data_IF_021702793918
#
_entry.id   IF_021702793918
#
_cell.length_a   1.000
_cell.length_b   1.000
_cell.length_c   1.000
_cell.angle_alpha   90.00
_cell.angle_beta   90.00
_cell.angle_gamma   90.00
#
_symmetry.space_group_name_H-M   'P 1'
#
loop_
_entity.id
_entity.type
_entity.pdbx_description
1 polymer ?
#
# COMPACT_ATOMS: atom_id res chain seq x y z
N UNK A 1 10.04 24.81 -10.07
CA UNK A 1 9.03 24.23 -9.10
C UNK A 1 8.00 25.11 -9.60
N UNK A 2 7.75 26.35 -10.45
CA UNK A 2 5.65 26.81 -10.40
C UNK A 2 5.08 25.80 -11.70
N UNK A 3 5.85 25.29 -12.92
CA UNK A 3 5.32 25.07 -14.17
C UNK A 3 5.36 23.72 -14.26
N UNK A 4 5.84 23.22 -13.10
CA UNK A 4 5.91 21.74 -12.63
C UNK A 4 4.53 21.29 -12.04
N UNK A 5 4.00 22.31 -11.35
CA UNK A 5 3.07 22.42 -10.49
C UNK A 5 1.84 22.64 -11.09
N UNK A 6 1.74 23.16 -11.97
CA UNK A 6 0.94 23.47 -12.86
C UNK A 6 0.31 22.70 -14.21
N UNK A 7 1.88 21.81 -14.57
CA UNK A 7 1.60 21.13 -14.97
C UNK A 7 0.76 19.53 -14.63
N UNK A 8 1.66 19.24 -13.71
CA UNK A 8 1.21 18.12 -13.09
C UNK A 8 -0.41 18.23 -12.31
N UNK A 9 -1.28 19.49 -12.20
CA UNK A 9 -2.62 19.65 -12.06
C UNK A 9 -3.05 20.40 -12.89
N UNK A 10 -3.10 19.91 -14.54
CA UNK A 10 -3.88 20.16 -15.47
C UNK A 10 -4.04 21.72 -16.12
N UNK A 11 -3.26 22.43 -15.17
CA UNK A 11 -3.82 23.60 -15.34
C UNK A 11 -2.65 24.47 -16.73
N UNK A 12 -3.32 24.25 -17.84
CA UNK A 12 -3.29 24.57 -19.67
C UNK A 12 -2.47 25.86 -19.38
N UNK A 13 -3.38 26.82 -19.03
CA UNK A 13 -2.95 28.24 -19.12
C UNK A 13 -1.70 28.74 -18.34
N UNK A 14 -1.58 28.04 -16.85
CA UNK A 14 -0.35 28.46 -16.09
C UNK A 14 0.68 28.23 -17.30
N UNK A 15 0.79 27.06 -17.34
CA UNK A 15 1.79 25.94 -18.18
C UNK A 15 2.54 26.93 -19.19
N UNK A 16 1.79 27.51 -20.10
CA UNK A 16 1.28 27.94 -21.48
C UNK A 16 1.93 29.53 -20.91
N UNK A 17 1.56 30.56 -19.70
CA UNK A 17 2.52 31.37 -19.52
C UNK A 17 3.71 31.27 -18.76
N UNK A 18 4.07 30.23 -18.21
CA UNK A 18 5.30 29.88 -17.55
C UNK A 18 6.17 29.37 -18.69
N UNK A 19 6.15 29.06 -19.66
CA UNK A 19 7.09 27.99 -20.47
C UNK A 19 7.77 28.85 -20.98
N UNK A 20 7.49 30.36 -21.90
CA UNK A 20 8.89 31.11 -22.18
C UNK A 20 9.79 31.60 -21.21
N UNK A 21 9.27 31.41 -19.55
CA UNK A 21 10.24 31.72 -18.60
C UNK A 21 11.06 31.02 -18.01
N UNK A 22 10.97 29.85 -18.00
CA UNK A 22 11.49 28.63 -17.08
C UNK A 22 12.19 27.80 -18.21
N UNK A 23 13.42 27.72 -17.78
CA UNK A 23 14.55 26.99 -18.44
C UNK A 23 14.15 25.79 -18.80
N UNK A 24 14.30 25.26 -20.05
CA UNK A 24 14.12 24.14 -20.54
C UNK A 24 14.65 22.71 -19.78
N UNK A 25 14.03 21.88 -19.28
CA UNK A 25 14.28 20.74 -18.54
C UNK A 25 14.41 19.64 -19.31
N UNK A 26 15.67 18.93 -19.44
CA UNK A 26 16.51 17.83 -20.41
C UNK A 26 15.62 16.65 -20.47
N UNK A 27 14.97 16.07 -19.52
CA UNK A 27 14.41 14.88 -19.44
C UNK A 27 13.36 14.94 -19.92
N UNK A 28 12.60 16.02 -20.34
CA UNK A 28 10.86 16.32 -21.21
C UNK A 28 11.43 16.68 -22.71
N UNK A 29 11.33 15.58 -23.56
CA UNK A 29 11.31 15.77 -24.87
C UNK A 29 11.26 16.57 -25.84
N UNK A 30 9.78 16.33 -25.70
CA UNK A 30 9.20 17.69 -26.35
C UNK A 30 9.04 19.05 -25.37
N UNK A 31 9.67 20.08 -25.25
CA UNK A 31 9.46 21.40 -24.47
C UNK A 31 8.33 21.88 -25.19
N UNK A 32 6.78 21.63 -24.69
CA UNK A 32 5.98 22.27 -25.19
C UNK A 32 5.19 22.07 -24.09
N UNK A 33 4.23 22.86 -24.30
CA UNK A 33 2.78 23.12 -23.17
C UNK A 33 2.24 21.34 -23.07
N UNK A 34 2.26 20.91 -24.03
CA UNK A 34 1.84 19.30 -23.93
C UNK A 34 2.79 18.37 -23.40
N UNK A 35 3.61 18.78 -24.08
CA UNK A 35 4.97 17.56 -23.28
C UNK A 35 5.23 17.71 -22.03
N UNK A 36 5.47 19.04 -21.07
CA UNK A 36 5.47 19.35 -20.04
C UNK A 36 4.56 18.38 -19.51
N UNK A 37 3.19 18.77 -19.92
CA UNK A 37 2.15 17.88 -19.05
C UNK A 37 1.82 16.69 -19.32
N UNK A 38 2.22 16.28 -20.26
CA UNK A 38 2.27 14.55 -20.03
C UNK A 38 3.80 14.25 -19.18
N UNK A 39 4.39 14.53 -19.21
CA UNK A 39 5.26 14.19 -18.52
C UNK A 39 4.83 14.46 -16.68
N UNK A 40 4.21 15.47 -16.25
CA UNK A 40 4.05 15.77 -15.06
C UNK A 40 3.07 15.53 -14.63
N UNK A 41 1.75 15.41 -15.18
CA UNK A 41 0.35 14.90 -14.73
C UNK A 41 0.46 13.62 -14.11
N UNK A 42 1.01 12.33 -14.95
CA UNK A 42 0.99 11.27 -14.18
C UNK A 42 1.68 11.39 -13.00
N UNK A 43 3.47 11.87 -12.41
CA UNK A 43 4.03 12.30 -11.75
C UNK A 43 3.61 13.04 -10.56
N UNK A 44 3.00 14.07 -10.62
CA UNK A 44 2.05 15.21 -9.80
C UNK A 44 0.88 13.94 -9.34
N UNK A 45 -0.13 13.29 -9.59
CA UNK A 45 -1.01 12.69 -9.07
C UNK A 45 -0.72 11.51 -8.71
N UNK A 46 0.55 10.93 -8.90
CA UNK A 46 1.34 9.73 -8.07
C UNK A 46 1.95 10.37 -6.89
N UNK A 47 2.61 11.73 -6.81
CA UNK A 47 3.11 11.94 -5.66
C UNK A 47 2.21 12.87 -4.88
N UNK A 48 1.23 13.29 -5.12
CA UNK A 48 -0.09 14.24 -4.44
C UNK A 48 -1.13 12.75 -3.88
N UNK A 49 -1.17 11.76 -4.79
CA UNK A 49 -1.82 10.56 -3.66
C UNK A 49 -0.99 10.33 -2.83
N UNK A 50 0.19 9.51 -2.69
CA UNK A 50 1.44 9.06 -2.14
C UNK A 50 1.72 9.94 -0.97
N UNK A 51 1.88 10.84 -0.78
CA UNK A 51 1.91 12.39 0.17
C UNK A 51 0.48 12.20 1.23
N UNK A 52 -0.77 11.28 0.58
CA UNK A 52 -2.13 11.11 1.87
C UNK A 52 -1.39 10.05 2.00
N UNK A 53 -0.89 8.73 1.75
CA UNK A 53 -0.68 7.65 2.56
C UNK A 53 0.02 7.35 3.51
N UNK A 54 1.15 7.84 4.01
CA UNK A 54 2.27 7.74 5.28
C UNK A 54 1.05 8.39 6.31
N UNK A 55 0.96 9.44 6.41
CA UNK A 55 0.18 10.37 7.18
C UNK A 55 -0.85 9.12 8.10
N UNK A 56 -2.09 8.96 6.91
CA UNK A 56 -2.62 7.84 7.22
C UNK A 56 -2.25 6.63 8.24
N UNK A 57 -1.22 5.97 7.33
CA UNK A 57 -0.27 4.67 7.96
C UNK A 57 0.26 5.05 9.01
N UNK A 58 0.77 5.94 9.30
CA UNK A 58 1.47 6.43 10.52
C UNK A 58 0.52 6.70 11.67
N UNK A 59 -0.40 7.28 11.39
CA UNK A 59 -1.94 7.44 12.16
C UNK A 59 -2.01 5.47 12.91
N UNK A 60 -2.34 5.06 11.86
CA UNK A 60 -2.70 3.73 12.08
C UNK A 60 -1.51 3.12 13.09
N UNK A 61 -0.58 3.02 12.96
CA UNK A 61 0.67 2.48 13.31
C UNK A 61 0.45 2.90 15.18
N UNK A 62 0.24 4.26 15.25
CA UNK A 62 0.02 4.79 16.30
C UNK A 62 -1.47 4.34 17.15
N UNK A 63 -2.24 3.91 16.96
CA UNK A 63 -3.54 2.83 17.23
C UNK A 63 -2.62 1.65 17.35
N UNK A 64 -2.45 0.96 16.78
CA UNK A 64 -1.77 -0.74 16.79
C UNK A 64 -0.46 -0.66 18.21
N UNK A 65 0.51 0.76 18.10
CA UNK A 65 1.37 0.59 19.28
C UNK A 65 0.83 1.07 20.57
N UNK A 66 -0.74 1.74 20.70
CA UNK A 66 -1.53 1.76 21.56
C UNK A 66 -2.17 0.46 22.12
N UNK A 67 -1.58 -0.95 21.20
CA UNK A 67 -2.62 -2.11 21.54
C UNK A 67 -4.17 -1.94 20.97
N UNK A 68 -4.45 -0.74 20.13
CA UNK A 68 -6.13 -0.53 19.38
C UNK A 68 -5.71 -0.67 18.27
N UNK A 69 -6.65 -2.19 17.84
CA UNK A 69 -6.78 -2.60 16.51
C UNK A 69 -8.20 -2.44 16.34
N UNK A 70 -8.18 -1.15 16.40
CA UNK A 70 -9.97 -1.12 16.84
C UNK A 70 -10.50 -0.73 15.23
N UNK A 71 -11.72 -0.24 14.67
CA UNK A 71 -12.18 0.11 13.90
C UNK A 71 -11.45 1.87 13.43
N UNK A 72 -10.80 2.37 14.06
CA UNK A 72 -9.95 3.40 13.71
C UNK A 72 -8.53 3.08 13.07
N UNK A 73 -8.22 2.15 13.22
CA UNK A 73 -6.96 1.84 12.62
C UNK A 73 -7.38 1.54 11.25
N UNK A 74 -8.18 0.39 11.64
CA UNK A 74 -8.42 -0.20 10.26
C UNK A 74 -8.92 0.83 9.17
N UNK A 75 -9.45 2.13 9.30
CA UNK A 75 -10.11 2.67 8.53
C UNK A 75 -8.85 3.68 8.02
N UNK A 76 -8.14 4.34 8.87
CA UNK A 76 -7.01 4.97 8.34
C UNK A 76 -6.12 3.97 7.25
N UNK A 77 -6.18 2.69 7.34
CA UNK A 77 -5.08 1.77 6.44
C UNK A 77 -6.32 2.19 5.10
N UNK A 78 -7.75 1.32 5.63
CA UNK A 78 -8.52 1.67 4.53
C UNK A 78 -8.15 2.94 3.40
N UNK A 79 -8.48 4.10 4.04
CA UNK A 79 -8.13 5.13 3.29
C UNK A 79 -6.89 5.14 2.94
N UNK A 80 -6.02 5.00 3.38
CA UNK A 80 -4.66 4.76 2.65
C UNK A 80 -4.67 3.70 1.42
N UNK A 81 -4.94 2.81 1.36
CA UNK A 81 -5.02 1.48 0.60
C UNK A 81 -6.05 2.58 -0.93
N UNK A 82 -7.43 3.46 -0.41
CA UNK A 82 -8.01 4.43 -1.20
C UNK A 82 -6.87 4.98 -2.59
N UNK A 83 -6.01 5.59 -1.69
CA UNK A 83 -4.91 6.69 -2.40
C UNK A 83 -4.01 5.48 -3.50
N UNK A 84 -4.17 3.42 -3.89
CA UNK A 84 -3.47 3.30 -4.78
C UNK A 84 -1.90 3.60 -4.34
N UNK A 85 -1.75 3.18 -3.30
CA UNK A 85 -0.25 3.66 -2.92
C UNK A 85 0.78 2.60 -3.78
N UNK A 86 1.92 2.90 -3.91
CA UNK A 86 3.04 2.51 -4.68
C UNK A 86 3.38 0.89 -4.39
N UNK A 87 3.42 1.09 -2.81
CA UNK A 87 3.52 -0.25 -1.44
C UNK A 87 2.73 -0.42 -0.83
N UNK A 88 1.32 -0.98 -1.47
CA UNK A 88 0.06 -1.28 -0.98
C UNK A 88 0.07 -3.03 0.02
N UNK A 89 1.29 -3.79 -0.45
CA UNK A 89 1.23 -4.75 0.48
C UNK A 89 1.54 -4.47 2.27
N UNK A 90 2.65 -3.51 2.45
CA UNK A 90 2.44 -3.11 3.62
C UNK A 90 0.99 -2.51 4.71
N UNK A 91 0.33 -1.90 3.82
CA UNK A 91 -0.48 -1.61 4.38
C UNK A 91 -1.70 -2.44 4.74
N UNK A 92 -2.10 -3.79 3.70
CA UNK A 92 -2.42 -4.91 4.00
C UNK A 92 -2.08 -5.79 4.86
N UNK A 93 -0.59 -5.65 5.28
CA UNK A 93 -0.08 -6.55 6.40
C UNK A 93 -0.45 -5.76 7.86
N UNK A 94 -0.48 -4.29 7.90
CA UNK A 94 -1.09 -4.12 9.50
C UNK A 94 -2.20 -4.01 9.39
N UNK A 95 -3.00 -3.94 8.26
CA UNK A 95 -4.56 -4.19 8.69
C UNK A 95 -4.68 -5.50 8.83
N UNK A 96 -4.04 -6.29 8.44
CA UNK A 96 -4.28 -8.10 8.64
C UNK A 96 -4.20 -8.57 9.99
N UNK A 97 -3.03 -7.48 10.61
CA UNK A 97 -2.73 -8.02 12.34
C UNK A 97 -4.28 -7.19 12.99
N UNK A 98 -4.60 -6.23 12.23
CA UNK A 98 -6.14 -5.22 13.17
C UNK A 98 -6.73 -6.22 12.71
N UNK A 99 -7.29 -7.00 11.60
CA UNK A 99 -8.43 -7.88 11.50
C UNK A 99 -8.26 -9.04 12.38
N UNK A 100 -6.77 -9.72 12.66
CA UNK A 100 -6.48 -11.13 13.33
C UNK A 100 -6.66 -10.50 14.71
N UNK A 101 -6.57 -9.42 15.51
CA UNK A 101 -6.83 -8.95 16.92
C UNK A 101 -8.10 -8.92 17.46
N UNK A 102 -9.63 -9.01 16.06
CA UNK A 102 -10.28 -8.64 16.56
C UNK A 102 -11.20 -9.61 15.90
N UNK A 103 -10.48 -11.07 15.47
CA UNK A 103 -10.70 -12.24 15.60
C UNK A 103 -11.97 -12.76 14.12
N UNK A 104 -11.60 -11.33 13.26
CA UNK A 104 -12.15 -11.42 11.64
C UNK A 104 -11.71 -12.46 10.63
N UNK A 105 -11.37 -13.86 10.83
CA UNK A 105 -10.84 -14.31 10.23
C UNK A 105 -10.91 -14.07 8.54
N UNK A 106 -12.29 -13.65 7.73
CA UNK A 106 -12.27 -13.41 6.83
C UNK A 106 -11.83 -12.36 5.92
N UNK A 107 -11.62 -11.09 7.26
CA UNK A 107 -11.08 -10.11 6.26
C UNK A 107 -9.46 -10.43 6.37
N UNK A 108 -9.56 -11.16 7.51
CA UNK A 108 -7.72 -11.38 7.84
C UNK A 108 -6.92 -11.99 6.41
N UNK A 109 -7.64 -13.11 6.29
CA UNK A 109 -7.72 -14.31 5.13
C UNK A 109 -7.77 -13.19 3.56
N UNK A 110 -8.65 -12.24 3.35
CA UNK A 110 -8.36 -11.05 2.61
C UNK A 110 -7.19 -10.71 2.50
N UNK A 111 -6.47 -9.82 3.80
CA UNK A 111 -5.39 -9.26 3.90
C UNK A 111 -4.44 -9.69 3.45
N UNK A 112 -4.12 -11.40 4.07
CA UNK A 112 -3.01 -12.13 3.80
C UNK A 112 -2.70 -12.53 2.26
N UNK A 113 -3.87 -12.69 1.67
CA UNK A 113 -3.36 -12.62 0.08
C UNK A 113 -3.24 -11.66 -0.47
N UNK A 114 -3.74 -10.83 0.24
CA UNK A 114 -2.74 -9.54 -0.74
C UNK A 114 -1.31 -9.23 -0.52
N UNK A 115 -1.11 -9.17 0.77
CA UNK A 115 0.62 -9.17 1.11
C UNK A 115 1.27 -10.46 0.24
N UNK A 116 0.46 -11.60 -0.05
CA UNK A 116 1.30 -12.27 -1.00
C UNK A 116 1.24 -12.02 -1.93
N UNK A 117 0.39 -11.18 -2.37
CA UNK A 117 0.52 -10.97 -3.96
C UNK A 117 1.28 -9.62 -4.21
N UNK A 118 1.08 -8.78 -3.21
CA UNK A 118 1.85 -7.42 -3.43
C UNK A 118 3.19 -7.35 -2.80
N UNK A 119 3.50 -8.33 -2.05
CA UNK A 119 5.23 -8.30 -2.03
C UNK A 119 6.14 -9.31 -2.63
N UNK A 120 5.32 -10.02 -3.41
CA UNK A 120 5.25 -11.18 -3.99
C UNK A 120 6.26 -12.16 -3.36
N UNK A 121 5.54 -12.05 -1.92
CA UNK A 121 6.02 -13.03 -0.81
C UNK A 121 5.73 -14.52 -0.76
N UNK A 122 5.33 -15.12 -1.97
CA UNK A 122 5.06 -17.16 -2.25
C UNK A 122 5.55 -17.71 -1.32
N UNK A 123 7.56 -17.17 -1.17
CA UNK A 123 8.38 -17.79 -0.66
C UNK A 123 8.52 -17.50 0.60
N UNK A 124 7.55 -16.43 0.93
CA UNK A 124 8.10 -16.09 2.58
C UNK A 124 7.19 -16.70 3.39
N UNK A 125 7.97 -17.52 4.69
CA UNK A 125 7.53 -18.52 5.29
C UNK A 125 6.12 -17.85 6.53
N UNK A 126 6.76 -17.01 6.48
CA UNK A 126 5.47 -15.42 7.18
C UNK A 126 4.71 -15.20 6.69
N UNK A 127 4.15 -15.02 5.28
CA UNK A 127 2.84 -15.08 4.62
C UNK A 127 2.54 -16.42 4.54
N UNK A 128 2.77 -17.47 4.30
CA UNK A 128 1.99 -18.73 5.00
C UNK A 128 1.37 -18.96 5.63
N UNK A 129 2.18 -18.39 7.27
CA UNK A 129 1.64 -18.43 8.16
C UNK A 129 0.50 -17.48 8.55
N UNK A 130 0.61 -16.29 8.31
CA UNK A 130 -0.72 -15.53 8.05
C UNK A 130 -2.07 -15.87 7.58
N UNK A 131 -1.64 -16.90 6.43
CA UNK A 131 -2.76 -17.10 5.74
C UNK A 131 -3.02 -18.46 6.72
N UNK A 132 -2.55 -19.60 7.36
CA UNK A 132 -2.98 -20.21 8.38
C UNK A 132 -3.60 -19.70 9.53
N UNK A 133 -2.99 -18.73 10.47
CA UNK A 133 -3.73 -17.99 11.14
C UNK A 133 -5.23 -17.50 11.01
N UNK A 134 -5.48 -16.89 9.80
CA UNK A 134 -6.54 -16.24 9.43
C UNK A 134 -7.71 -17.84 9.36
N UNK A 135 -6.95 -18.87 8.91
CA UNK A 135 -7.79 -19.79 8.60
C UNK A 135 -8.17 -20.68 10.08
N UNK A 136 -7.52 -20.38 11.22
CA UNK A 136 -7.66 -21.54 12.59
C UNK A 136 -9.16 -20.67 12.70
N UNK A 137 -8.68 -18.88 12.57
CA UNK A 137 -9.50 -18.29 13.08
C UNK A 137 -11.23 -18.44 12.31
N UNK A 138 -11.39 -18.86 10.97
CA UNK A 138 -11.91 -19.44 10.34
C UNK A 138 -13.10 -20.86 10.48
N UNK A 139 -12.37 -21.67 11.51
CA UNK A 139 -12.56 -23.11 12.04
C UNK A 139 -11.51 -23.83 10.75
N UNK A 140 -11.53 -23.87 9.61
CA UNK A 140 -10.68 -23.75 8.58
C UNK A 140 -9.53 -25.09 8.73
N UNK A 141 -9.29 -26.14 9.85
CA UNK A 141 -8.09 -25.88 10.20
C UNK A 141 -7.16 -26.54 9.19
N UNK A 142 -8.09 -27.66 7.90
CA UNK A 142 -7.23 -28.52 7.10
C UNK A 142 -6.68 -27.41 6.18
N UNK A 143 -7.15 -26.35 5.51
CA UNK A 143 -6.72 -25.43 5.37
C UNK A 143 -5.28 -24.91 5.43
N UNK A 144 -5.67 -24.38 7.14
CA UNK A 144 -4.63 -23.97 8.37
C UNK A 144 -3.07 -24.68 7.99
N UNK A 145 -3.39 -26.03 8.50
CA UNK A 145 -2.24 -26.71 8.39
C UNK A 145 -1.75 -26.96 7.17
N UNK A 146 -2.12 -27.07 6.27
CA UNK A 146 -1.70 -27.19 4.82
C UNK A 146 -0.58 -26.08 5.04
N UNK A 147 -1.07 -24.23 5.37
CA UNK A 147 -0.25 -23.55 5.34
C UNK A 147 0.21 -22.94 6.03
N UNK A 148 0.40 -23.92 7.39
CA UNK A 148 1.46 -23.47 8.47
C UNK A 148 2.55 -24.51 8.00
N UNK A 149 2.19 -26.00 7.45
CA UNK A 149 3.37 -26.76 7.13
C UNK A 149 4.25 -26.27 5.78
N UNK A 150 3.47 -25.25 5.18
CA UNK A 150 4.29 -24.55 3.97
C UNK A 150 5.33 -23.70 4.90
N UNK A 151 5.00 -22.83 5.57
CA UNK A 151 5.50 -21.98 6.39
C UNK A 151 7.03 -22.49 6.71
N UNK A 152 6.65 -23.78 7.57
CA UNK A 152 7.64 -24.64 8.57
C UNK A 152 8.44 -25.23 7.46
N UNK A 153 7.92 -25.68 6.17
CA UNK A 153 9.13 -25.77 5.06
C UNK A 153 10.07 -24.93 4.57
N UNK A 154 9.28 -23.84 4.45
CA UNK A 154 10.35 -22.50 3.53
C UNK A 154 11.01 -21.75 5.22
N UNK A 155 10.51 -22.11 6.42
CA UNK A 155 11.37 -21.52 7.68
C UNK A 155 11.14 -22.75 8.76
N UNK A 156 12.16 -23.97 8.60
CA UNK A 156 12.31 -24.37 9.90
C UNK A 156 12.17 -24.11 11.80
N UNK A 157 12.42 -23.16 11.57
CA UNK A 157 12.64 -22.04 12.59
C UNK A 157 11.25 -21.08 12.90
N UNK A 158 10.04 -21.42 11.58
CA UNK A 158 9.00 -20.56 12.31
C UNK A 158 8.33 -21.25 13.29
N UNK A 159 7.62 -20.49 14.41
CA UNK A 159 7.22 -20.62 15.93
C UNK A 159 5.66 -21.24 15.10
N UNK A 160 5.40 -22.46 15.57
CA UNK A 160 3.90 -22.63 14.91
C UNK A 160 2.86 -21.62 16.43
N UNK A 161 1.72 -20.78 15.58
CA UNK A 161 1.03 -20.00 15.97
C UNK A 161 0.53 -20.38 17.50
#
# INVERSE_FOLDING_TARGET
MPIEYAAGFHQRQVVQLLLPHTSRITLIRYWTVQGVMDYYAPLSRRTFFESKVEPLRSKAHEFMLEGRYDDAAIDRLTTALSFFPARPGVLFFERYDCWLHLGNGSCALHDAHMVLRFMDAGQSSECHRRVGAAYMLLGQYSEAVASLERALQLNPGAMPI
#
